data_IF_043824868535
#
_entry.id   IF_043824868535
#
_cell.length_a   1.000
_cell.length_b   1.000
_cell.length_c   1.000
_cell.angle_alpha   90.00
_cell.angle_beta   90.00
_cell.angle_gamma   90.00
#
_symmetry.space_group_name_H-M   'P 1'
#
loop_
_entity.id
_entity.type
_entity.pdbx_description
1 polymer ?
#
# COMPACT_ATOMS: atom_id res chain seq x y z
N UNK A 1 -16.06 2.21 17.76
CA UNK A 1 -14.88 3.00 17.61
C UNK A 1 -13.80 2.12 18.07
N UNK A 2 -12.82 2.24 16.99
CA UNK A 2 -11.27 1.43 17.61
C UNK A 2 -10.06 2.27 17.69
N UNK A 3 -9.23 1.47 18.12
CA UNK A 3 -7.47 2.07 18.75
C UNK A 3 -7.19 1.83 17.20
N UNK A 4 -5.96 2.70 16.06
CA UNK A 4 -5.82 2.16 15.32
C UNK A 4 -4.23 2.71 15.46
N UNK A 5 -3.60 2.48 15.36
CA UNK A 5 -2.04 2.59 14.81
C UNK A 5 -1.46 2.77 13.14
N UNK A 6 -1.37 4.00 12.88
CA UNK A 6 -0.41 3.91 11.99
C UNK A 6 0.44 4.38 11.72
N UNK A 7 2.00 3.61 11.08
CA UNK A 7 3.15 3.86 11.13
C UNK A 7 3.57 4.67 9.31
N UNK A 8 4.14 5.24 9.16
CA UNK A 8 4.30 6.31 8.39
C UNK A 8 3.75 7.50 8.65
N UNK A 9 2.67 7.94 9.53
CA UNK A 9 1.78 8.80 9.75
C UNK A 9 1.77 10.34 9.45
N UNK A 10 3.60 10.86 9.07
CA UNK A 10 3.86 12.16 8.41
C UNK A 10 4.16 11.94 7.24
N UNK A 11 3.72 11.15 6.41
CA UNK A 11 4.20 10.49 4.89
C UNK A 11 3.00 11.19 4.50
N UNK A 12 2.39 11.37 3.24
CA UNK A 12 1.39 11.58 2.32
C UNK A 12 0.50 11.07 2.43
N UNK A 13 0.20 9.44 2.12
CA UNK A 13 -1.16 8.48 2.49
C UNK A 13 -1.44 8.66 4.12
N UNK A 14 -0.43 8.62 4.52
CA UNK A 14 -0.22 8.55 6.45
C UNK A 14 -1.08 10.26 6.78
N UNK A 15 -0.82 10.81 6.45
CA UNK A 15 -1.18 12.20 7.01
C UNK A 15 -3.09 12.38 6.34
N UNK A 16 -3.16 12.20 5.41
CA UNK A 16 -4.64 12.23 4.87
C UNK A 16 -5.45 11.06 5.67
N UNK A 17 -4.75 9.91 6.20
CA UNK A 17 -5.31 8.58 6.83
C UNK A 17 -5.55 9.02 7.81
N UNK A 18 -4.46 9.49 9.17
CA UNK A 18 -4.53 10.39 10.17
C UNK A 18 -6.08 10.96 10.39
N UNK A 19 -5.54 12.36 9.50
CA UNK A 19 -7.31 13.53 9.71
C UNK A 19 -8.73 12.57 9.23
N UNK A 20 -8.80 11.53 8.23
CA UNK A 20 -9.84 10.92 7.99
C UNK A 20 -10.40 10.04 8.67
N UNK A 21 -9.45 9.05 9.14
CA UNK A 21 -10.35 8.36 9.97
C UNK A 21 -10.16 8.59 11.58
N UNK A 22 -10.02 9.54 11.77
CA UNK A 22 -10.01 10.19 13.06
C UNK A 22 -11.64 11.25 13.52
N UNK A 23 -12.00 10.74 12.70
CA UNK A 23 -13.64 11.47 12.75
C UNK A 23 -14.48 10.18 13.63
N UNK A 24 -14.19 8.95 13.40
CA UNK A 24 -14.58 7.59 14.01
C UNK A 24 -13.69 6.87 14.71
N UNK A 25 -12.24 7.38 14.74
CA UNK A 25 -11.48 6.38 15.52
C UNK A 25 -10.40 6.82 16.33
N UNK A 26 -9.99 6.47 17.29
CA UNK A 26 -8.84 6.88 17.85
C UNK A 26 -7.27 6.41 17.28
N UNK A 27 -6.60 7.32 16.77
CA UNK A 27 -5.52 7.12 16.33
C UNK A 27 -4.45 7.74 17.02
N UNK A 28 -3.09 6.18 16.59
CA UNK A 28 -2.19 6.57 17.09
C UNK A 28 -1.35 6.61 16.05
N UNK A 29 -0.71 8.07 16.36
CA UNK A 29 0.34 7.96 14.91
C UNK A 29 2.00 7.60 14.90
N UNK A 30 2.77 6.99 14.93
CA UNK A 30 3.84 6.20 14.43
C UNK A 30 4.62 6.92 13.28
N UNK A 31 5.58 7.19 13.44
CA UNK A 31 6.76 8.23 12.46
C UNK A 31 8.23 7.72 13.52
N UNK A 32 9.12 8.44 12.38
CA UNK A 32 10.43 9.20 13.14
C UNK A 32 10.11 10.49 13.92
N UNK A 33 9.66 11.11 13.33
CA UNK A 33 9.55 12.21 14.17
C UNK A 33 7.62 13.01 14.05
N UNK A 34 7.95 14.04 14.94
CA UNK A 34 6.33 14.68 15.08
C UNK A 34 4.89 13.59 14.58
N UNK A 35 4.81 12.54 15.69
CA UNK A 35 3.62 11.65 15.95
C UNK A 35 3.69 11.87 17.40
N UNK A 36 2.94 10.80 17.75
CA UNK A 36 2.45 10.24 19.51
C UNK A 36 3.84 9.39 19.73
N UNK A 37 3.78 8.58 18.93
CA UNK A 37 5.39 7.88 19.02
C UNK A 37 6.24 8.07 18.12
N UNK A 38 7.24 8.81 18.35
CA UNK A 38 8.80 9.36 17.43
C UNK A 38 9.45 7.72 17.65
N UNK A 39 9.30 6.93 17.15
CA UNK A 39 9.96 5.22 16.60
C UNK A 39 10.32 5.12 15.55
N UNK A 40 11.65 4.04 15.37
CA UNK A 40 11.79 3.49 14.19
C UNK A 40 11.08 2.39 14.26
N UNK A 41 10.48 2.03 12.78
CA UNK A 41 10.38 0.53 13.10
C UNK A 41 11.25 -0.41 12.77
N UNK A 42 12.57 -0.70 12.73
CA UNK A 42 13.59 -1.31 12.75
C UNK A 42 13.50 -1.34 14.25
N UNK A 43 13.33 -0.57 15.50
CA UNK A 43 13.37 -0.79 16.99
C UNK A 43 12.16 -1.83 17.34
N UNK A 44 12.09 -3.18 17.36
CA UNK A 44 10.90 -4.27 17.53
C UNK A 44 10.15 -3.83 19.23
N UNK A 45 11.14 -3.17 20.01
CA UNK A 45 10.84 -2.55 21.31
C UNK A 45 9.89 -1.31 21.46
N UNK A 46 10.23 -0.61 20.85
CA UNK A 46 10.01 0.18 20.49
C UNK A 46 8.18 0.33 19.65
N UNK A 47 7.97 -0.65 18.95
CA UNK A 47 7.00 -1.22 18.15
C UNK A 47 5.82 -1.77 18.81
N UNK A 48 6.50 -2.66 19.88
CA UNK A 48 6.20 -3.10 20.90
C UNK A 48 5.08 -2.47 21.71
N UNK A 49 6.19 -1.06 21.84
CA UNK A 49 5.43 -0.01 23.01
C UNK A 49 4.56 0.52 22.60
N UNK A 50 4.51 1.01 20.97
CA UNK A 50 3.75 1.82 20.36
C UNK A 50 2.36 1.49 20.17
N UNK A 51 2.66 0.03 19.85
CA UNK A 51 1.05 -0.85 19.28
C UNK A 51 0.06 -0.53 20.41
N UNK A 52 0.60 -1.05 21.55
CA UNK A 52 0.13 -1.58 22.91
C UNK A 52 -1.28 -1.02 23.04
N UNK A 53 -2.35 -1.42 23.09
CA UNK A 53 -4.00 -1.58 23.02
C UNK A 53 -4.45 -1.21 22.10
N UNK A 54 -3.61 -1.10 20.76
CA UNK A 54 -4.40 -0.79 19.68
C UNK A 54 -4.98 -2.04 19.02
N UNK A 55 -6.57 -2.37 18.16
CA UNK A 55 -6.59 -3.35 17.26
C UNK A 55 -6.11 -3.45 16.05
N UNK A 56 -5.73 -2.29 15.30
CA UNK A 56 -5.33 -2.81 13.85
C UNK A 56 -4.11 -1.61 13.96
N UNK A 57 -3.12 -2.27 13.07
CA UNK A 57 -2.08 -1.47 12.29
C UNK A 57 -2.38 -1.19 11.00
N UNK A 58 -1.83 -0.25 10.69
CA UNK A 58 -1.96 0.32 9.45
C UNK A 58 -0.61 0.68 8.74
N UNK A 59 0.00 -0.23 8.18
CA UNK A 59 1.72 -0.17 8.07
C UNK A 59 1.91 0.53 6.51
N UNK A 60 2.56 1.85 6.98
CA UNK A 60 2.65 2.54 5.92
C UNK A 60 4.28 3.02 5.51
N UNK A 61 5.12 2.65 6.56
CA UNK A 61 6.34 2.97 6.84
C UNK A 61 7.34 2.01 5.87
N UNK A 62 8.22 2.91 5.49
CA UNK A 62 9.21 2.05 5.04
C UNK A 62 9.97 2.93 3.71
N UNK A 63 11.04 2.88 3.08
CA UNK A 63 11.68 3.66 1.89
C UNK A 63 10.91 3.10 0.92
N UNK A 64 10.26 4.28 0.18
CA UNK A 64 9.73 4.14 -0.88
C UNK A 64 10.43 4.42 -2.31
N UNK A 65 12.12 4.65 -1.85
CA UNK A 65 12.81 4.89 -3.29
C UNK A 65 13.35 3.53 -4.07
N UNK A 66 12.61 3.21 -5.56
CA UNK A 66 12.48 2.18 -6.59
C UNK A 66 14.08 1.39 -6.45
N UNK A 67 15.53 2.57 -6.37
CA UNK A 67 16.07 2.40 -6.46
C UNK A 67 16.89 1.64 -5.10
N UNK A 68 16.59 2.00 -4.09
CA UNK A 68 17.03 2.19 -2.95
C UNK A 68 17.93 0.89 -2.48
N UNK A 69 19.18 1.26 -2.55
CA UNK A 69 20.03 -0.48 -1.87
C UNK A 69 19.91 -1.33 -1.18
N UNK A 70 19.81 -2.56 -1.17
CA UNK A 70 19.91 -3.82 -0.53
C UNK A 70 19.73 -3.12 1.13
N UNK A 71 20.65 -2.58 1.65
CA UNK A 71 21.23 -2.22 2.88
C UNK A 71 19.50 -1.74 3.39
N UNK A 72 19.35 -0.58 2.66
CA UNK A 72 18.00 0.00 3.52
C UNK A 72 16.74 -0.97 3.37
N UNK A 73 16.81 -1.54 2.04
CA UNK A 73 15.52 -2.14 1.93
C UNK A 73 15.66 -3.56 2.64
N UNK A 74 16.75 -4.64 3.07
CA UNK A 74 16.75 -5.05 4.06
C UNK A 74 17.21 -4.82 5.22
N UNK A 75 16.74 -3.76 6.19
CA UNK A 75 17.10 -3.55 7.73
C UNK A 75 16.04 -2.88 7.56
N UNK A 76 15.54 -1.67 6.87
CA UNK A 76 14.31 -0.89 6.80
C UNK A 76 13.00 -1.89 6.28
N UNK A 77 12.98 -2.15 5.30
CA UNK A 77 11.83 -2.70 4.73
C UNK A 77 11.40 -3.69 4.92
N UNK A 78 11.92 -4.91 4.88
CA UNK A 78 12.25 -6.04 5.39
C UNK A 78 12.08 -6.26 7.07
N UNK A 79 13.17 -5.96 7.47
CA UNK A 79 13.10 -5.89 8.81
C UNK A 79 12.09 -5.11 9.30
N UNK A 80 11.93 -3.66 9.06
CA UNK A 80 10.69 -3.13 10.07
C UNK A 80 9.56 -3.73 9.51
N UNK A 81 9.03 -4.28 8.39
CA UNK A 81 7.59 -5.05 8.44
C UNK A 81 7.57 -6.16 9.39
N UNK A 82 8.87 -7.15 9.33
CA UNK A 82 8.60 -8.24 10.26
C UNK A 82 8.55 -7.79 12.08
N UNK A 83 9.13 -7.07 12.13
CA UNK A 83 8.72 -5.86 13.09
C UNK A 83 7.52 -5.42 13.52
N UNK A 84 6.64 -4.70 12.73
CA UNK A 84 5.50 -5.02 12.94
C UNK A 84 4.61 -6.13 12.88
N UNK A 85 4.43 -7.12 12.21
CA UNK A 85 3.81 -8.20 12.39
C UNK A 85 3.94 -8.65 13.31
N UNK A 86 5.04 -8.88 14.08
CA UNK A 86 5.56 -9.59 15.49
C UNK A 86 5.10 -8.73 16.10
N UNK A 87 5.41 -7.16 16.37
CA UNK A 87 4.67 -6.20 17.51
C UNK A 87 3.13 -6.25 17.62
N UNK A 88 2.51 -6.31 16.24
CA UNK A 88 0.85 -6.85 16.17
C UNK A 88 0.32 -7.81 16.64
N UNK A 89 1.20 -8.91 16.44
CA UNK A 89 1.16 -10.43 16.83
C UNK A 89 1.16 -9.99 18.85
N UNK A 90 2.60 -9.60 19.23
CA UNK A 90 2.63 -9.91 20.20
C UNK A 90 1.65 -8.88 21.44
N UNK A 91 1.10 -7.92 20.77
CA UNK A 91 0.29 -7.07 21.48
C UNK A 91 -1.56 -7.81 21.11
N UNK A 92 -1.80 -8.81 20.81
CA UNK A 92 -2.65 -9.11 20.25
C UNK A 92 -3.95 -8.63 19.60
N UNK A 93 -2.91 -7.27 18.56
CA UNK A 93 -4.04 -6.89 17.92
C UNK A 93 -4.83 -7.81 16.25
N UNK A 94 -5.81 -7.26 16.39
CA UNK A 94 -6.61 -8.05 15.22
C UNK A 94 -6.43 -8.37 13.58
N UNK A 95 -6.34 -6.88 13.66
CA UNK A 95 -5.48 -6.48 11.80
C UNK A 95 -5.11 -6.01 11.75
N UNK A 96 -4.03 -6.34 10.56
CA UNK A 96 -3.04 -5.37 9.81
C UNK A 96 -3.75 -5.13 8.50
N UNK A 97 -3.15 -3.82 7.92
CA UNK A 97 -3.90 -3.32 6.42
C UNK A 97 -2.14 -3.13 6.29
N UNK A 98 -1.52 -3.69 5.51
CA UNK A 98 -0.66 -3.45 4.40
C UNK A 98 -0.38 -2.80 3.60
N UNK A 99 0.56 -1.63 3.34
CA UNK A 99 0.54 -1.06 2.31
C UNK A 99 1.30 -1.77 1.11
N UNK A 100 0.70 -2.32 0.15
CA UNK A 100 1.32 -3.28 -0.77
C UNK A 100 1.80 -2.26 -1.98
N UNK A 101 2.09 -2.47 -3.23
CA UNK A 101 2.28 -1.77 -4.46
C UNK A 101 2.43 -2.53 -5.46
N UNK A 102 2.08 -2.42 -6.96
CA UNK A 102 2.07 -2.86 -7.58
C UNK A 102 3.18 -3.09 -8.43
N UNK A 103 3.86 -2.85 -7.64
CA UNK A 103 5.68 -3.18 -7.77
C UNK A 103 5.82 -4.90 -7.44
N UNK A 104 5.06 -5.05 -6.80
CA UNK A 104 5.04 -6.93 -6.25
C UNK A 104 4.61 -7.75 -7.33
N UNK A 105 4.10 -7.00 -8.36
CA UNK A 105 3.75 -8.03 -9.93
C UNK A 105 4.40 -7.04 -10.75
N UNK A 106 5.41 -5.91 -11.06
CA UNK A 106 5.74 -4.99 -11.81
C UNK A 106 6.20 -5.12 -13.27
N UNK A 107 6.38 -6.29 -13.27
CA UNK A 107 7.18 -7.01 -14.46
C UNK A 107 6.16 -7.09 -15.56
N UNK A 108 4.84 -7.21 -14.86
CA UNK A 108 3.52 -7.21 -16.16
C UNK A 108 3.55 -6.09 -16.42
N UNK A 109 3.86 -4.73 -15.84
CA UNK A 109 3.88 -3.52 -16.67
C UNK A 109 4.92 -3.61 -17.49
N UNK A 110 6.27 -3.59 -17.30
CA UNK A 110 7.38 -3.47 -17.35
C UNK A 110 7.67 -3.94 -18.99
N UNK A 111 7.10 -5.43 -19.12
CA UNK A 111 7.25 -6.19 -20.70
C UNK A 111 6.08 -6.37 -21.37
N UNK A 112 5.23 -5.35 -21.02
CA UNK A 112 3.92 -4.13 -21.84
C UNK A 112 3.77 -3.18 -22.18
N UNK A 113 4.83 -2.26 -21.62
CA UNK A 113 5.04 -0.98 -21.53
C UNK A 113 5.65 -0.57 -22.53
N UNK A 114 5.29 0.57 -23.40
CA UNK A 114 4.42 1.61 -22.72
C UNK A 114 2.87 1.12 -23.52
N UNK A 115 2.61 0.08 -24.16
CA UNK A 115 1.24 -0.35 -24.88
C UNK A 115 0.26 -0.50 -23.88
N UNK A 116 0.88 -0.90 -23.07
CA UNK A 116 -0.25 -1.48 -21.34
C UNK A 116 -1.20 -0.13 -21.33
N UNK A 117 -0.20 1.05 -21.45
CA UNK A 117 -1.40 2.44 -20.90
C UNK A 117 -2.37 2.97 -22.20
N UNK A 118 -2.33 2.39 -22.98
CA UNK A 118 -3.46 2.71 -24.33
C UNK A 118 -4.79 2.03 -23.93
N UNK A 119 -5.63 2.90 -24.70
CA UNK A 119 -7.01 2.42 -24.52
C UNK A 119 -7.16 1.54 -25.53
N UNK A 120 -7.65 0.27 -24.92
CA UNK A 120 -8.18 -0.99 -25.84
C UNK A 120 -6.86 -1.98 -25.87
N UNK A 121 -6.40 -1.56 -25.06
CA UNK A 121 -4.75 -3.04 -24.64
C UNK A 121 -5.24 -3.93 -24.26
N UNK A 122 -6.02 -4.42 -23.28
CA UNK A 122 -7.27 -5.48 -22.36
C UNK A 122 -6.31 -6.42 -22.02
N UNK A 123 -5.26 -6.27 -21.49
CA UNK A 123 -4.55 -7.19 -20.54
C UNK A 123 -5.37 -6.32 -19.11
N UNK A 124 -5.44 -7.52 -18.37
CA UNK A 124 -5.72 -6.92 -16.73
C UNK A 124 -4.66 -7.85 -15.69
N UNK A 125 -4.19 -7.00 -14.77
CA UNK A 125 -3.27 -8.09 -14.29
C UNK A 125 -4.35 -8.25 -12.90
N UNK A 126 -4.16 -9.33 -12.27
CA UNK A 126 -5.31 -9.77 -11.12
C UNK A 126 -4.16 -9.94 -9.97
N UNK A 127 -4.65 -10.57 -8.95
CA UNK A 127 -4.37 -10.64 -7.67
C UNK A 127 -3.72 -11.84 -7.54
N UNK A 128 -4.17 -13.06 -8.71
CA UNK A 128 -3.72 -14.28 -8.99
C UNK A 128 -2.30 -14.44 -9.27
N UNK A 129 -2.12 -13.23 -10.51
CA UNK A 129 -0.70 -13.35 -10.83
C UNK A 129 0.21 -13.46 -9.94
N UNK A 130 1.27 -14.39 -10.73
CA UNK A 130 2.33 -14.71 -9.60
C UNK A 130 3.20 -13.20 -9.50
N UNK A 131 4.02 -13.48 -8.60
CA UNK A 131 4.84 -12.27 -7.95
C UNK A 131 6.23 -12.45 -8.96
N UNK A 132 6.36 -11.13 -9.04
CA UNK A 132 6.98 -10.58 -10.57
C UNK A 132 7.58 -9.45 -10.19
N UNK A 133 8.47 -9.01 -8.81
CA UNK A 133 9.21 -7.38 -8.72
C UNK A 133 9.75 -7.10 -9.77
N UNK A 134 9.76 -5.75 -10.02
CA UNK A 134 10.65 -5.26 -10.92
C UNK A 134 12.06 -3.97 -10.20
N UNK A 135 12.19 -4.84 -8.94
CA UNK A 135 13.06 -3.88 -8.48
C UNK A 135 13.15 -4.39 -6.38
N UNK A 136 14.08 -4.25 -6.19
CA UNK A 136 13.84 -4.35 -4.83
C UNK A 136 13.23 -3.99 -3.85
N UNK A 137 12.55 -2.74 -4.34
CA UNK A 137 11.32 -2.14 -3.62
C UNK A 137 9.96 -3.05 -3.79
N UNK A 138 9.65 -3.65 -4.87
CA UNK A 138 8.86 -4.72 -5.92
C UNK A 138 9.24 -6.10 -4.20
N UNK A 139 10.30 -6.81 -3.96
CA UNK A 139 10.54 -7.59 -3.67
C UNK A 139 10.22 -7.53 -1.84
N UNK A 140 10.63 -6.64 -1.74
CA UNK A 140 9.84 -5.92 -0.40
C UNK A 140 8.58 -6.22 -0.19
N UNK A 141 7.22 -5.60 -1.10
CA UNK A 141 6.31 -5.69 -0.71
C UNK A 141 5.81 -7.24 -1.03
N UNK A 142 6.18 -7.93 -2.38
CA UNK A 142 5.96 -9.36 -2.30
C UNK A 142 6.10 -9.87 -0.76
N UNK A 143 7.52 -9.99 0.11
CA UNK A 143 7.69 -10.43 1.51
C UNK A 143 7.01 -9.60 2.07
N UNK A 144 5.89 -8.44 2.25
CA UNK A 144 5.00 -8.37 3.01
C UNK A 144 3.77 -9.11 3.23
N UNK A 145 3.29 -9.20 1.70
CA UNK A 145 2.09 -10.10 1.80
C UNK A 145 2.39 -11.66 2.21
N UNK A 146 3.45 -12.30 1.84
CA UNK A 146 3.66 -13.31 1.75
C UNK A 146 3.78 -13.68 3.64
N UNK A 147 4.56 -12.58 3.81
CA UNK A 147 4.49 -12.52 5.61
C UNK A 147 3.36 -12.22 5.82
N UNK A 148 2.28 -11.70 5.75
CA UNK A 148 0.76 -11.68 5.85
C UNK A 148 0.01 -12.65 5.75
N UNK A 149 -0.03 -13.30 4.42
CA UNK A 149 -0.33 -14.62 4.74
C UNK A 149 -0.10 -15.89 5.82
N UNK A 150 1.14 -15.66 6.35
CA UNK A 150 1.81 -16.57 6.97
C UNK A 150 1.21 -15.92 8.49
N UNK A 151 0.99 -15.20 8.97
CA UNK A 151 0.03 -14.69 10.12
C UNK A 151 -1.10 -14.91 10.38
N UNK A 152 -1.89 -14.86 9.10
CA UNK A 152 -3.49 -14.76 9.00
C UNK A 152 -3.67 -16.41 9.39
N UNK A 153 -2.55 -17.15 8.73
CA UNK A 153 -3.24 -18.51 8.35
C UNK A 153 -2.59 -19.28 9.85
N UNK A 154 -1.30 -19.10 10.45
CA UNK A 154 -0.68 -18.65 11.70
C UNK A 154 -1.40 -19.04 12.85
N UNK A 155 -1.49 -17.94 12.92
CA UNK A 155 -2.36 -16.92 13.74
C UNK A 155 -3.62 -15.69 14.10
N UNK A 156 -4.43 -16.55 13.10
CA UNK A 156 -5.73 -16.05 12.91
C UNK A 156 -5.76 -14.27 12.85
N UNK A 157 -4.87 -13.81 12.43
CA UNK A 157 -4.90 -12.52 12.53
C UNK A 157 -5.43 -11.78 10.80
N UNK A 158 -6.45 -11.05 11.17
CA UNK A 158 -7.15 -10.43 9.65
C UNK A 158 -5.93 -9.37 9.09
N UNK A 159 -5.23 -9.93 7.96
CA UNK A 159 -4.45 -9.51 6.93
C UNK A 159 -4.78 -9.13 5.76
N UNK A 160 -5.16 -7.74 5.05
CA UNK A 160 -5.28 -6.70 4.21
C UNK A 160 -4.01 -6.40 3.48
N UNK A 161 -3.95 -6.59 1.88
CA UNK A 161 -2.50 -6.20 1.60
C UNK A 161 -3.14 -5.45 0.81
N UNK A 162 -2.95 -3.80 0.32
CA UNK A 162 -2.95 -3.37 -0.61
C UNK A 162 -2.18 -2.84 -1.89
N UNK A 163 -2.32 -3.53 -2.80
CA UNK A 163 -1.72 -3.02 -3.76
C UNK A 163 -1.52 -1.62 -4.61
N UNK A 164 -1.31 -0.88 -3.86
CA UNK A 164 -1.25 0.91 -4.13
C UNK A 164 -0.63 1.28 -5.63
N UNK A 165 -0.74 1.96 -6.03
CA UNK A 165 -0.66 2.71 -7.49
C UNK A 165 0.08 4.05 -6.99
N UNK A 166 -0.62 4.88 -7.94
CA UNK A 166 0.08 6.43 -7.72
C UNK A 166 -0.90 6.97 -6.61
N UNK A 167 -0.11 7.44 -5.45
CA UNK A 167 -1.01 8.28 -4.75
C UNK A 167 -0.12 9.45 -4.34
N UNK A 168 -0.26 10.57 -5.06
CA UNK A 168 0.72 12.31 -4.85
C UNK A 168 0.05 13.29 -4.00
N UNK A 169 1.21 13.87 -3.23
CA UNK A 169 0.56 14.73 -2.85
C UNK A 169 -0.28 15.92 -3.13
N UNK A 170 -0.05 16.40 -4.12
CA UNK A 170 -1.02 16.82 -4.85
C UNK A 170 -2.53 16.17 -5.12
N UNK A 171 -2.36 15.43 -5.15
CA UNK A 171 -4.09 14.29 -5.48
C UNK A 171 -4.61 14.84 -6.85
N UNK A 172 -3.43 15.36 -7.62
CA UNK A 172 -4.53 15.68 -8.84
C UNK A 172 -4.16 14.81 -10.05
N UNK A 173 -4.58 14.08 -10.55
CA UNK A 173 -4.51 12.75 -11.78
C UNK A 173 -4.10 13.72 -12.85
N UNK A 174 -3.92 15.16 -13.10
CA UNK A 174 -3.33 16.07 -14.51
C UNK A 174 -1.75 16.16 -13.98
N UNK A 175 -1.41 16.11 -12.86
CA UNK A 175 -0.13 16.95 -12.68
C UNK A 175 0.93 16.40 -13.43
N UNK A 176 1.25 17.33 -14.50
CA UNK A 176 2.13 17.00 -14.97
C UNK A 176 3.92 17.03 -14.79
N UNK A 177 4.13 17.00 -13.33
CA UNK A 177 5.10 17.32 -12.91
C UNK A 177 5.91 15.41 -12.47
N UNK A 178 4.61 15.12 -11.98
CA UNK A 178 5.13 13.48 -11.70
C UNK A 178 5.67 12.79 -12.74
N UNK A 179 7.02 12.29 -12.81
CA UNK A 179 7.58 11.67 -13.95
C UNK A 179 8.24 10.71 -13.44
N UNK A 180 7.29 9.70 -12.30
CA UNK A 180 7.59 8.64 -11.95
C UNK A 180 7.51 7.42 -12.96
N UNK A 181 8.77 6.22 -13.00
CA UNK A 181 8.98 5.25 -14.22
C UNK A 181 9.82 4.01 -13.33
N UNK A 182 9.37 2.96 -13.33
CA UNK A 182 10.34 2.09 -12.98
C UNK A 182 11.44 2.11 -13.23
N UNK A 183 12.33 1.67 -12.74
CA UNK A 183 14.26 2.08 -13.12
C UNK A 183 14.86 0.84 -14.61
N UNK A 184 13.35 0.05 -14.67
CA UNK A 184 13.46 -0.82 -16.13
C UNK A 184 12.59 -0.22 -16.91
N UNK A 185 11.89 1.07 -17.02
CA UNK A 185 11.11 1.51 -18.16
C UNK A 185 11.61 3.13 -18.68
N UNK A 186 12.63 2.87 -20.00
CA UNK A 186 12.76 4.17 -20.26
C UNK A 186 11.36 4.88 -21.25
N UNK A 187 10.73 5.55 -20.48
CA UNK A 187 9.44 6.26 -20.97
C UNK A 187 9.92 7.71 -21.21
N UNK A 188 9.00 7.98 -22.38
CA UNK A 188 8.97 9.46 -22.29
C UNK A 188 8.14 10.02 -21.66
N UNK A 189 8.40 11.76 -21.21
CA UNK A 189 7.54 12.71 -20.62
C UNK A 189 6.06 12.35 -20.64
N UNK A 190 5.84 11.75 -21.84
CA UNK A 190 4.24 11.67 -22.57
C UNK A 190 4.02 10.43 -21.85
N UNK A 191 4.63 9.38 -22.28
CA UNK A 191 4.37 7.96 -21.52
C UNK A 191 4.31 7.91 -20.19
N UNK A 192 5.49 8.84 -19.01
CA UNK A 192 5.42 8.19 -17.73
C UNK A 192 3.70 9.55 -17.31
N UNK A 193 3.27 10.39 -18.04
CA UNK A 193 2.29 10.98 -17.56
C UNK A 193 1.08 10.24 -17.77
N UNK A 194 0.87 8.87 -19.20
CA UNK A 194 0.35 8.07 -18.76
C UNK A 194 0.01 7.02 -18.12
N UNK A 195 1.55 6.25 -17.94
CA UNK A 195 1.32 5.38 -17.09
C UNK A 195 0.81 6.10 -15.50
N UNK A 196 1.08 7.56 -15.30
CA UNK A 196 0.76 8.09 -14.15
C UNK A 196 -1.07 7.77 -14.23
N UNK A 197 -1.75 8.45 -15.03
CA UNK A 197 -2.65 8.28 -15.48
C UNK A 197 -3.52 7.25 -15.16
N UNK A 198 -2.95 5.93 -15.50
CA UNK A 198 -3.38 4.47 -15.79
C UNK A 198 -3.24 3.98 -14.00
N UNK A 199 -2.58 4.35 -13.29
CA UNK A 199 -2.09 3.91 -11.91
C UNK A 199 -2.79 5.03 -10.80
N UNK A 200 -3.07 6.29 -11.50
CA UNK A 200 -3.98 6.79 -10.11
C UNK A 200 -4.32 6.34 -9.49
N UNK A 201 -4.66 6.99 -7.98
CA UNK A 201 -5.54 6.76 -6.70
C UNK A 201 -5.69 8.02 -6.25
N UNK A 202 -6.51 8.39 -5.97
CA UNK A 202 -6.82 9.56 -4.90
C UNK A 202 -6.83 9.38 -3.43
N UNK A 203 -6.30 9.62 -2.69
CA UNK A 203 -6.09 10.25 -1.30
C UNK A 203 -7.87 10.02 -0.91
N UNK A 204 -8.76 10.23 -1.68
CA UNK A 204 -9.75 10.19 -0.57
C UNK A 204 -10.30 8.58 -1.42
N UNK A 205 -10.30 8.18 -2.55
CA UNK A 205 -10.32 6.52 -2.59
C UNK A 205 -10.09 5.58 -1.97
N UNK A 206 -8.75 6.16 -1.62
CA UNK A 206 -7.70 5.34 -0.82
C UNK A 206 -8.30 4.81 0.72
N UNK A 207 -8.77 6.00 1.41
CA UNK A 207 -9.25 6.20 2.52
C UNK A 207 -10.56 5.47 2.54
N UNK A 208 -11.61 5.63 1.14
CA UNK A 208 -12.67 4.75 1.57
C UNK A 208 -12.51 3.44 1.60
N UNK A 209 -11.28 3.01 0.81
CA UNK A 209 -10.78 1.63 0.94
C UNK A 209 -10.72 0.59 1.96
N UNK A 210 -9.71 1.99 3.03
CA UNK A 210 -9.26 1.61 4.12
C UNK A 210 -10.44 1.20 5.31
N UNK A 211 -11.37 2.29 4.78
CA UNK A 211 -12.75 2.33 5.69
C UNK A 211 -13.90 0.47 5.01
N UNK A 212 -13.74 0.53 4.00
CA UNK A 212 -14.12 -0.59 3.80
C UNK A 212 -13.76 -1.84 4.36
N UNK A 213 -12.19 -1.58 4.48
CA UNK A 213 -11.64 -2.99 5.12
C UNK A 213 -11.63 -3.15 6.28
N UNK A 214 -11.60 -2.02 6.97
CA UNK A 214 -11.58 -1.82 8.68
C UNK A 214 -13.45 -2.56 8.70
N UNK A 215 -14.22 -2.18 7.80
CA UNK A 215 -15.78 -2.59 7.96
C UNK A 215 -16.13 -4.26 7.81
N UNK A 216 -14.89 -4.61 7.47
CA UNK A 216 -15.23 -6.24 7.16
C UNK A 216 -14.50 -7.27 8.12
N UNK A 217 -14.65 -8.51 8.04
CA UNK A 217 -14.13 -9.51 8.94
C UNK A 217 -13.62 -10.28 7.72
N UNK A 218 -12.16 -10.13 7.42
CA UNK A 218 -11.68 -11.18 6.03
C UNK A 218 -10.41 -11.41 6.74
N UNK A 219 -10.02 -12.78 6.61
CA UNK A 219 -8.65 -13.37 7.18
C UNK A 219 -7.52 -13.34 6.79
N UNK A 220 -7.54 -13.04 4.96
CA UNK A 220 -6.66 -12.44 3.94
C UNK A 220 -7.25 -11.85 2.67
N UNK A 221 -6.59 -10.53 2.29
CA UNK A 221 -7.01 -10.41 1.01
C UNK A 221 -5.88 -10.07 0.75
N UNK A 222 -5.77 -10.09 -1.01
CA UNK A 222 -5.10 -8.98 -1.20
C UNK A 222 -6.00 -7.94 -2.21
N UNK A 223 -5.57 -6.78 -1.88
CA UNK A 223 -6.57 -6.17 -3.06
C UNK A 223 -5.86 -4.91 -4.68
N UNK A 224 -6.15 -4.30 -5.31
CA UNK A 224 -5.54 -2.92 -5.79
C UNK A 224 -6.10 -1.97 -5.40
N UNK A 225 -5.26 -0.35 -5.02
CA UNK A 225 -5.88 0.85 -4.10
C UNK A 225 -5.17 1.20 -5.85
N UNK A 226 -6.17 1.69 -6.66
CA UNK A 226 -6.12 2.16 -7.91
C UNK A 226 -7.48 2.48 -8.47
N UNK A 227 -7.66 4.12 -9.50
CA UNK A 227 -8.55 4.70 -9.09
C UNK A 227 -9.45 4.25 -10.27
N UNK A 228 -10.91 4.20 -10.90
CA UNK A 228 -10.98 3.65 -11.87
C UNK A 228 -11.18 4.48 -12.80
N UNK A 229 -9.67 4.14 -13.81
CA UNK A 229 -8.98 5.16 -14.31
C UNK A 229 -9.36 4.84 -15.96
N UNK A 230 -9.50 5.34 -17.01
CA UNK A 230 -10.42 4.27 -18.13
C UNK A 230 -8.94 3.59 -18.85
N UNK A 231 -7.15 3.70 -18.63
CA UNK A 231 -6.50 3.01 -18.88
C UNK A 231 -5.96 2.05 -18.43
N UNK A 232 -6.32 1.61 -16.80
CA UNK A 232 -5.90 0.74 -16.04
C UNK A 232 -6.09 -0.43 -16.62
N UNK A 233 -4.97 -0.75 -15.58
CA UNK A 233 -4.55 -2.76 -16.51
C UNK A 233 -4.55 -3.48 -15.00
N UNK A 234 -5.15 -2.73 -13.91
CA UNK A 234 -5.04 -3.63 -12.54
C UNK A 234 -6.57 -3.77 -12.12
N UNK A 235 -7.05 -5.16 -11.73
CA UNK A 235 -8.03 -5.81 -11.42
C UNK A 235 -8.54 -5.22 -10.32
N UNK A 236 -9.77 -4.19 -10.27
CA UNK A 236 -10.60 -4.07 -9.03
C UNK A 236 -11.79 -5.07 -8.48
N UNK A 237 -11.83 -6.03 -9.08
CA UNK A 237 -13.06 -7.07 -8.87
C UNK A 237 -12.95 -7.64 -7.40
N UNK A 238 -11.72 -7.88 -6.91
CA UNK A 238 -11.13 -7.87 -5.47
C UNK A 238 -11.31 -7.45 -4.82
N UNK A 239 -11.48 -6.01 -4.40
CA UNK A 239 -12.02 -5.08 -3.63
C UNK A 239 -13.12 -4.83 -3.86
N UNK A 240 -13.92 -5.04 -4.78
CA UNK A 240 -15.68 -5.08 -5.25
C UNK A 240 -16.15 -6.17 -4.44
N UNK A 241 -15.67 -7.33 -4.59
CA UNK A 241 -15.99 -8.33 -4.39
C UNK A 241 -15.92 -8.80 -2.69
N UNK A 242 -14.90 -8.91 -2.20
CA UNK A 242 -14.43 -8.85 -0.77
C UNK A 242 -15.12 -7.41 0.11
N UNK A 243 -14.83 -6.46 -0.39
CA UNK A 243 -14.74 -5.50 0.55
C UNK A 243 -16.29 -4.42 0.13
N UNK A 244 -17.11 -4.91 -0.97
CA UNK A 244 -17.84 -4.04 -1.72
C UNK A 244 -17.47 -2.17 -2.13
N UNK A 245 -16.02 -2.49 -2.29
CA UNK A 245 -15.49 -1.36 -2.74
C UNK A 245 -15.12 -1.50 -3.88
N UNK A 246 -15.37 0.35 -4.39
CA UNK A 246 -15.50 0.78 -6.10
C UNK A 246 -15.09 2.06 -6.35
N UNK A 247 -13.58 2.12 -6.57
CA UNK A 247 -13.68 3.91 -6.57
C UNK A 247 -14.52 4.86 -7.19
N UNK A 248 -14.66 5.58 -6.79
CA UNK A 248 -14.83 6.71 -7.20
C UNK A 248 -14.60 7.73 -7.90
N UNK A 249 -13.03 8.00 -7.89
CA UNK A 249 -12.38 8.81 -8.85
C UNK A 249 -11.59 8.14 -9.92
N UNK A 250 -11.16 8.68 -10.92
CA UNK A 250 -10.77 8.39 -12.23
C UNK A 250 -10.09 9.26 -13.01
N UNK A 251 -9.53 8.99 -13.97
CA UNK A 251 -8.95 9.51 -14.61
C UNK A 251 -10.09 9.28 -16.31
N UNK A 252 -10.55 9.73 -17.32
CA UNK A 252 -11.52 9.67 -18.35
C UNK A 252 -11.04 10.14 -19.46
#
# INVERSE_FOLDING_TARGET
MARIAITGAGGTIGSYLCNDLARDHEIVRIDLRNADHNADICDYEAMCRALKGCQTVIHLAGTVAVDAPWKDVYTTNIGGTYNIYEAARQNGLQRIIFASSNHAVGMNEVENAPHIYEPGFGRVVGTQDPYRPDGLYGVWKAFGEVLGRYYSDKYAMQVACVRIGSITAADDPKDESVRESSGWLNLTDEQKFKRYAATWMSQRDFARLVRAILARDVAFSIVYGVGDNATRFWDLEPGRAIYGFWPQDGVR
#
